data_IF_313678967445
#
_entry.id   IF_313678967445
#
_cell.length_a   1.000
_cell.length_b   1.000
_cell.length_c   1.000
_cell.angle_alpha   90.00
_cell.angle_beta   90.00
_cell.angle_gamma   90.00
#
_symmetry.space_group_name_H-M   'P 1'
#
loop_
_entity.id
_entity.type
_entity.pdbx_description
1 polymer ?
#
# COMPACT_ATOMS: atom_id res chain seq x y z
N UNK A 1 12.06 -16.77 38.68
CA UNK A 1 11.13 -16.48 38.28
C UNK A 1 10.70 -15.32 37.31
N UNK A 2 11.93 -14.60 37.07
CA UNK A 2 12.05 -13.19 36.33
C UNK A 2 11.98 -13.43 35.04
N UNK A 3 12.46 -14.59 34.57
CA UNK A 3 12.99 -15.14 32.94
C UNK A 3 11.85 -15.73 32.37
N UNK A 4 10.41 -15.93 32.68
CA UNK A 4 9.17 -16.18 31.93
C UNK A 4 8.57 -15.19 31.91
N UNK A 5 8.78 -14.29 32.44
CA UNK A 5 7.69 -12.72 32.03
C UNK A 5 8.11 -12.09 31.57
N UNK A 6 9.28 -12.36 30.92
CA UNK A 6 10.40 -11.08 29.72
C UNK A 6 10.17 -11.73 28.73
N UNK A 7 10.08 -13.19 28.62
CA UNK A 7 9.47 -14.02 27.16
C UNK A 7 8.00 -13.94 26.79
N UNK A 8 7.31 -13.89 27.89
CA UNK A 8 5.89 -13.67 27.39
C UNK A 8 5.76 -11.80 26.71
N UNK A 9 6.49 -11.15 27.70
CA UNK A 9 6.32 -9.67 26.69
C UNK A 9 6.88 -9.56 25.97
N UNK A 10 7.88 -9.79 25.18
CA UNK A 10 8.35 -10.20 23.86
C UNK A 10 7.61 -10.89 22.70
N UNK A 11 6.86 -12.06 23.47
CA UNK A 11 6.31 -12.32 22.53
C UNK A 11 4.45 -11.91 22.19
N UNK A 12 3.85 -11.42 22.95
CA UNK A 12 2.76 -10.38 23.03
C UNK A 12 3.12 -9.25 22.23
N UNK A 13 4.26 -8.87 22.39
CA UNK A 13 4.70 -7.52 21.62
C UNK A 13 5.10 -7.70 20.13
N UNK A 14 5.23 -8.82 20.22
CA UNK A 14 5.63 -9.46 18.29
C UNK A 14 4.28 -9.66 17.26
N UNK A 15 3.28 -10.51 18.07
CA UNK A 15 2.39 -10.90 17.82
C UNK A 15 0.99 -9.40 17.29
N UNK A 16 1.16 -8.51 18.20
CA UNK A 16 0.45 -7.18 17.89
C UNK A 16 0.70 -6.51 16.89
N UNK A 17 2.55 -6.76 16.87
CA UNK A 17 3.25 -5.72 15.64
C UNK A 17 2.85 -6.76 14.07
N UNK A 18 2.84 -7.96 13.92
CA UNK A 18 2.79 -8.80 13.15
C UNK A 18 1.59 -8.52 12.71
N UNK A 19 0.44 -8.79 13.72
CA UNK A 19 -1.12 -8.41 13.75
C UNK A 19 -0.96 -7.19 12.27
N UNK A 20 -0.47 -5.89 13.07
CA UNK A 20 -1.09 -4.66 12.39
C UNK A 20 -0.28 -4.56 11.17
N UNK A 21 0.57 -5.27 10.75
CA UNK A 21 1.43 -4.79 9.25
C UNK A 21 0.57 -6.12 8.43
N UNK A 22 0.14 -7.25 8.91
CA UNK A 22 -0.98 -7.64 7.71
C UNK A 22 -2.29 -6.76 7.80
N UNK A 23 -2.70 -6.26 8.44
CA UNK A 23 -3.91 -5.44 8.62
C UNK A 23 -3.33 -4.03 7.31
N UNK A 24 -2.40 -3.58 7.30
CA UNK A 24 -1.70 -2.81 6.59
C UNK A 24 -1.64 -3.00 5.18
N UNK A 25 -0.56 -4.41 5.22
CA UNK A 25 -0.64 -4.92 3.34
C UNK A 25 -2.26 -5.43 3.08
N UNK A 26 -3.19 -5.59 3.53
CA UNK A 26 -4.39 -5.82 3.66
C UNK A 26 -5.10 -4.31 3.01
N UNK A 27 -4.92 -3.59 3.47
CA UNK A 27 -5.21 -1.94 3.29
C UNK A 27 -4.47 -1.88 1.84
N UNK A 28 -3.28 -2.19 1.41
CA UNK A 28 -2.40 -1.94 0.36
C UNK A 28 -3.05 -2.54 -0.88
N UNK A 29 -3.15 -3.80 -0.74
CA UNK A 29 -4.14 -4.70 -1.57
C UNK A 29 -5.50 -4.02 -1.84
N UNK A 30 -6.34 -3.60 -0.86
CA UNK A 30 -7.38 -3.17 -1.54
C UNK A 30 -7.29 -1.91 -2.21
N UNK A 31 -6.70 -0.91 -2.19
CA UNK A 31 -6.41 0.35 -2.73
C UNK A 31 -5.65 0.25 -4.16
N UNK A 32 -5.21 -1.01 -4.76
CA UNK A 32 -4.77 -1.32 -5.77
C UNK A 32 -5.61 -2.44 -6.74
N UNK A 33 -6.42 -2.85 -5.50
CA UNK A 33 -7.99 -3.32 -6.37
C UNK A 33 -7.72 -5.03 -6.55
N UNK A 34 -6.69 -5.61 -5.48
CA UNK A 34 -5.86 -6.60 -5.85
C UNK A 34 -6.64 -7.71 -4.53
N UNK A 35 -7.91 -7.29 -4.03
CA UNK A 35 -8.76 -8.22 -3.14
C UNK A 35 -10.04 -8.61 -3.53
N UNK A 36 -10.60 -9.54 -3.41
CA UNK A 36 -11.92 -10.25 -3.43
C UNK A 36 -13.34 -9.42 -2.81
N UNK A 37 -14.25 -9.37 -3.29
CA UNK A 37 -15.94 -9.33 -2.71
C UNK A 37 -15.48 -8.96 -1.46
N UNK A 38 -15.30 -10.17 -1.03
CA UNK A 38 -15.73 -10.64 0.48
C UNK A 38 -14.55 -9.81 1.59
N UNK A 39 -13.01 -9.60 0.56
CA UNK A 39 -12.10 -8.87 1.32
C UNK A 39 -12.18 -7.82 1.42
N UNK A 40 -13.02 -7.31 0.27
CA UNK A 40 -13.19 -5.74 0.52
C UNK A 40 -13.73 -5.63 2.05
N UNK A 41 -15.04 -6.36 1.68
CA UNK A 41 -16.11 -6.10 3.03
C UNK A 41 -15.57 -6.00 4.17
N UNK A 42 -14.32 -6.92 4.39
CA UNK A 42 -13.42 -6.99 5.44
C UNK A 42 -13.17 -5.50 5.64
N UNK A 43 -11.97 -5.19 5.16
CA UNK A 43 -11.09 -4.25 5.51
C UNK A 43 -12.58 -2.97 5.74
N UNK A 44 -13.31 -2.72 4.39
CA UNK A 44 -14.07 -1.78 4.92
C UNK A 44 -14.68 -1.29 6.56
N UNK A 45 -14.96 -2.74 6.88
CA UNK A 45 -15.54 -2.53 8.22
C UNK A 45 -14.47 -2.31 9.57
N UNK A 46 -13.47 -2.80 9.24
CA UNK A 46 -11.79 -2.70 9.42
C UNK A 46 -11.62 -1.42 9.57
N UNK A 47 -11.51 -0.80 8.45
CA UNK A 47 -11.20 1.32 8.31
C UNK A 47 -12.44 2.18 9.20
N UNK A 48 -13.39 1.37 9.77
CA UNK A 48 -14.37 2.07 10.44
C UNK A 48 -14.48 2.22 11.97
N UNK A 49 -13.68 0.92 12.18
CA UNK A 49 -13.53 0.71 13.78
C UNK A 49 -12.31 1.19 14.34
N UNK A 50 -10.90 1.55 13.39
CA UNK A 50 -9.45 1.50 14.19
C UNK A 50 -9.22 2.92 12.68
N UNK A 51 -9.04 3.85 13.70
CA UNK A 51 -8.42 5.25 12.82
C UNK A 51 -6.84 5.26 12.07
N UNK A 52 -5.99 4.55 13.08
CA UNK A 52 -4.86 4.09 12.71
C UNK A 52 -4.45 3.69 11.33
N UNK A 53 -5.66 2.76 11.17
CA UNK A 53 -5.71 2.01 9.56
C UNK A 53 -6.24 2.60 8.96
N UNK A 54 -7.47 3.86 9.22
CA UNK A 54 -7.95 4.49 8.06
C UNK A 54 -7.95 5.67 7.93
N UNK A 55 -6.10 6.30 9.23
CA UNK A 55 -5.21 7.05 8.60
C UNK A 55 -4.21 6.54 7.61
N UNK A 56 -3.97 5.10 7.75
CA UNK A 56 -2.97 4.68 6.81
C UNK A 56 -3.94 4.45 5.20
N UNK A 57 -5.04 4.04 4.83
CA UNK A 57 -5.63 4.02 3.99
C UNK A 57 -5.47 5.67 3.34
N UNK A 58 -5.81 6.36 4.08
CA UNK A 58 -5.62 7.97 3.31
C UNK A 58 -4.37 8.25 2.64
N UNK A 59 -3.65 7.66 3.16
CA UNK A 59 -2.01 7.92 3.26
C UNK A 59 -1.66 7.45 1.75
N UNK A 60 -2.07 6.02 1.77
CA UNK A 60 -2.16 5.14 0.31
C UNK A 60 -2.51 5.57 -0.65
N UNK A 61 -3.89 5.94 -0.36
CA UNK A 61 -4.84 6.58 -1.50
C UNK A 61 -3.96 7.71 -2.11
N UNK A 62 -3.59 8.56 -1.67
CA UNK A 62 -2.73 9.94 -1.97
C UNK A 62 -1.44 9.46 -2.45
N UNK A 63 -0.24 8.76 -2.15
CA UNK A 63 0.62 7.90 -2.88
C UNK A 63 0.22 7.29 -4.13
N UNK A 64 -0.98 6.76 -4.60
CA UNK A 64 -1.15 6.42 -5.26
C UNK A 64 -1.32 7.36 -6.39
N UNK A 65 -2.20 8.08 -6.21
CA UNK A 65 -2.43 9.21 -6.89
C UNK A 65 -1.48 10.02 -7.45
N UNK A 66 -0.45 10.38 -6.60
CA UNK A 66 0.52 10.66 -6.62
C UNK A 66 1.54 9.98 -7.68
N UNK A 67 1.45 8.74 -7.63
CA UNK A 67 2.38 8.25 -8.67
C UNK A 67 1.48 7.56 -10.18
N UNK A 68 0.39 7.74 -9.95
CA UNK A 68 -0.77 8.10 -11.12
C UNK A 68 -0.44 8.97 -12.09
N UNK A 69 0.03 10.57 -11.31
CA UNK A 69 0.15 11.39 -12.11
C UNK A 69 1.22 11.57 -12.54
N UNK A 70 2.52 10.87 -11.90
CA UNK A 70 3.70 10.98 -12.30
C UNK A 70 3.43 10.14 -13.97
N UNK A 71 2.53 8.85 -14.05
CA UNK A 71 2.70 8.03 -15.31
C UNK A 71 2.17 8.72 -15.96
N UNK A 72 1.20 9.44 -16.25
CA UNK A 72 0.05 10.48 -16.99
C UNK A 72 0.81 11.32 -17.28
N UNK A 73 1.62 12.46 -16.70
CA UNK A 73 2.33 13.47 -16.87
C UNK A 73 3.59 13.47 -17.40
N UNK A 74 3.89 12.34 -17.61
CA UNK A 74 5.38 12.17 -18.02
C UNK A 74 5.04 11.47 -19.18
N UNK A 75 4.88 12.09 -20.95
CA UNK A 75 4.84 11.68 -22.08
C UNK A 75 5.63 12.58 -22.86
N UNK A 76 6.96 11.48 -23.67
CA UNK A 76 7.72 12.24 -24.23
C UNK A 76 7.34 12.96 -24.89
N UNK A 77 8.10 14.60 -25.21
CA UNK A 77 7.69 15.35 -26.04
C UNK A 77 7.28 14.59 -27.74
N UNK A 78 6.63 14.59 -28.39
CA UNK A 78 6.67 14.27 -30.08
C UNK A 78 7.51 14.30 -30.53
N UNK A 79 8.46 15.40 -30.42
CA UNK A 79 10.16 16.17 -31.08
C UNK A 79 11.06 14.66 -30.60
N UNK A 80 11.05 14.43 -29.17
CA UNK A 80 11.74 13.41 -29.14
C UNK A 80 11.28 12.43 -29.34
N UNK A 81 10.01 11.57 -29.69
CA UNK A 81 9.87 10.71 -29.82
C UNK A 81 10.05 10.38 -31.30
N UNK A 82 9.97 11.29 -32.55
CA UNK A 82 10.55 11.99 -34.09
C UNK A 82 12.05 11.24 -33.90
N UNK A 83 12.43 11.80 -32.96
CA UNK A 83 14.08 11.88 -33.25
C UNK A 83 14.87 10.14 -32.96
N UNK A 84 13.93 9.90 -31.88
CA UNK A 84 13.91 8.00 -31.97
C UNK A 84 13.98 7.08 -32.93
N UNK A 85 12.55 7.29 -33.60
CA UNK A 85 12.07 6.63 -34.35
C UNK A 85 12.62 6.98 -35.65
N UNK A 86 13.24 8.63 -35.68
CA UNK A 86 14.38 8.48 -37.06
C UNK A 86 15.43 7.76 -37.00
N UNK A 87 15.88 7.86 -35.31
CA UNK A 87 17.37 7.06 -35.73
C UNK A 87 17.01 5.61 -35.74
N UNK A 88 16.07 5.19 -35.23
CA UNK A 88 15.94 3.70 -35.51
C UNK A 88 15.50 3.03 -36.53
N UNK A 89 15.28 3.65 -37.65
CA UNK A 89 15.16 3.11 -39.53
C UNK A 89 16.37 3.47 -40.24
N UNK A 90 17.14 3.79 -39.55
CA UNK A 90 18.90 3.50 -39.97
C UNK A 90 19.57 2.54 -39.97
#
# INVERSE_FOLDING_TARGET
MKNSILSKISSTSKKQETDFQYLQNMVVRYVYQETSLIENSKVELLLQSNEDLNQFFYEIVNLKKQMDDCQTRRKPSSQIIDKILKYSKK
#
